data_IF_130773967281
#
_entry.id   IF_130773967281
#
_cell.length_a   1.000
_cell.length_b   1.000
_cell.length_c   1.000
_cell.angle_alpha   90.00
_cell.angle_beta   90.00
_cell.angle_gamma   90.00
#
_symmetry.space_group_name_H-M   'P 1'
#
loop_
_entity.id
_entity.type
_entity.pdbx_description
1 polymer ?
#
# COMPACT_ATOMS: atom_id res chain seq x y z
N UNK A 1 3.39 -17.27 26.37
CA UNK A 1 3.81 -15.81 26.22
C UNK A 1 2.41 -15.33 26.17
N UNK A 2 2.54 -14.17 27.40
CA UNK A 2 0.82 -13.48 27.43
C UNK A 2 1.20 -12.22 26.59
N UNK A 3 -0.26 -12.44 25.87
CA UNK A 3 -0.42 -11.12 24.81
C UNK A 3 -0.53 -9.88 25.95
N UNK A 4 0.15 -8.88 25.59
CA UNK A 4 0.44 -7.35 25.98
C UNK A 4 -1.11 -6.67 26.19
N UNK A 5 -0.84 -5.86 27.67
CA UNK A 5 -2.35 -5.01 27.40
C UNK A 5 -2.58 -4.12 26.55
N UNK A 6 -2.01 -3.31 26.07
CA UNK A 6 -1.83 -2.71 25.04
C UNK A 6 -2.29 -3.55 23.99
N UNK A 7 -1.98 -4.38 23.38
CA UNK A 7 -2.64 -5.33 22.44
C UNK A 7 -3.98 -5.43 22.59
N UNK A 8 -4.28 -5.86 23.82
CA UNK A 8 -5.69 -6.30 24.34
C UNK A 8 -6.57 -4.92 23.85
N UNK A 9 -6.38 -4.17 24.61
CA UNK A 9 -6.52 -2.92 24.43
C UNK A 9 -7.14 -2.27 22.93
N UNK A 10 -5.81 -2.60 22.13
CA UNK A 10 -5.70 -2.65 21.07
C UNK A 10 -6.69 -3.03 20.08
N UNK A 11 -7.13 -4.23 20.33
CA UNK A 11 -8.10 -5.03 19.72
C UNK A 11 -9.47 -4.65 19.79
N UNK A 12 -9.57 -4.45 21.10
CA UNK A 12 -11.23 -4.52 21.39
C UNK A 12 -11.61 -3.13 20.59
N UNK A 13 -10.42 -1.83 20.51
CA UNK A 13 -10.55 -0.76 20.04
C UNK A 13 -10.88 -0.64 18.69
N UNK A 14 -10.07 -1.49 17.33
CA UNK A 14 -10.28 -1.63 16.41
C UNK A 14 -10.95 -2.15 15.58
N UNK A 15 -11.34 -3.38 16.63
CA UNK A 15 -12.23 -4.48 15.95
C UNK A 15 -11.40 -5.07 14.94
N UNK A 16 -12.86 -5.93 14.08
CA UNK A 16 -12.21 -6.27 12.63
C UNK A 16 -12.47 -5.18 11.88
N UNK A 17 -11.64 -4.81 11.11
CA UNK A 17 -11.32 -4.37 9.58
C UNK A 17 -10.99 -4.89 8.43
N UNK A 18 -11.84 -4.94 7.54
CA UNK A 18 -11.52 -6.05 6.34
C UNK A 18 -11.71 -7.43 6.16
N UNK A 19 -11.34 -8.04 5.16
CA UNK A 19 -11.06 -9.54 4.77
C UNK A 19 -9.27 -10.24 5.09
N UNK A 20 -9.46 -11.41 5.00
CA UNK A 20 -7.99 -12.11 5.16
C UNK A 20 -7.62 -12.63 3.85
N UNK A 21 -7.80 -11.96 2.53
CA UNK A 21 -7.90 -11.89 1.01
C UNK A 21 -6.64 -11.54 1.11
N UNK A 22 -6.17 -12.13 -0.14
CA UNK A 22 -4.21 -11.82 -0.28
C UNK A 22 -4.94 -10.20 -1.25
N UNK A 23 -5.64 -10.01 -1.53
CA UNK A 23 -6.28 -8.66 -2.58
C UNK A 23 -6.78 -7.98 -1.62
N UNK A 24 -6.83 -7.57 -0.53
CA UNK A 24 -8.04 -7.38 0.47
C UNK A 24 -6.61 -6.00 0.94
N UNK A 25 -7.38 -4.56 0.70
CA UNK A 25 -6.32 -2.94 0.84
C UNK A 25 -6.16 -2.48 2.19
N UNK A 26 -7.13 -3.42 3.33
CA UNK A 26 -7.39 -3.24 4.51
C UNK A 26 -7.45 -4.37 5.84
N UNK A 27 -7.29 -4.89 6.22
CA UNK A 27 -6.93 -5.69 7.19
C UNK A 27 -6.40 -5.65 8.42
N UNK A 28 -6.77 -5.68 9.92
CA UNK A 28 -6.34 -5.51 11.10
C UNK A 28 -6.76 -7.01 11.64
N UNK A 29 -5.24 -7.22 12.43
CA UNK A 29 -4.77 -8.61 12.99
C UNK A 29 -4.98 -9.35 12.27
N UNK A 30 -4.18 -9.44 10.49
CA UNK A 30 -3.62 -10.78 9.99
C UNK A 30 -3.04 -11.54 10.35
N UNK A 31 -3.51 -12.87 10.39
CA UNK A 31 -3.48 -14.14 11.31
C UNK A 31 -1.88 -14.52 10.47
N UNK A 32 -1.91 -14.71 9.00
CA UNK A 32 -0.54 -14.89 8.41
C UNK A 32 0.67 -14.03 7.56
N UNK A 33 0.46 -12.77 8.26
CA UNK A 33 1.06 -11.74 7.73
C UNK A 33 2.54 -11.88 9.11
N UNK A 34 3.62 -12.04 8.80
CA UNK A 34 5.16 -12.03 9.44
C UNK A 34 5.73 -11.49 8.43
N UNK A 35 6.57 -10.15 9.18
CA UNK A 35 8.05 -10.36 8.42
C UNK A 35 9.86 -10.25 9.14
N UNK A 36 10.35 -10.44 8.19
CA UNK A 36 11.54 -10.92 8.82
C UNK A 36 12.49 -10.00 9.72
N UNK A 37 12.05 -8.42 9.50
CA UNK A 37 12.67 -8.10 10.49
C UNK A 37 11.65 -7.95 11.83
N UNK A 38 10.88 -8.57 12.10
CA UNK A 38 9.90 -8.37 13.15
C UNK A 38 10.19 -8.64 14.55
N UNK A 39 10.32 -7.77 15.75
CA UNK A 39 10.83 -8.48 17.18
C UNK A 39 10.19 -9.47 17.47
N UNK A 40 10.71 -9.74 18.55
CA UNK A 40 9.61 -11.29 19.30
C UNK A 40 8.80 -10.97 19.90
N UNK A 41 7.18 -11.34 19.90
CA UNK A 41 6.36 -10.80 20.28
C UNK A 41 5.71 -9.59 19.92
N UNK A 42 6.48 -8.75 18.68
CA UNK A 42 5.67 -7.23 17.94
C UNK A 42 4.24 -8.30 17.36
N UNK A 43 3.34 -7.72 17.34
CA UNK A 43 1.83 -8.19 16.58
C UNK A 43 1.57 -7.03 15.88
N UNK A 44 1.68 -7.37 14.61
CA UNK A 44 0.87 -6.61 13.00
C UNK A 44 -0.63 -6.19 13.30
N UNK A 45 -0.57 -4.94 13.91
CA UNK A 45 -2.22 -4.14 14.25
C UNK A 45 -3.04 -4.26 12.99
N UNK A 46 -2.46 -3.50 11.95
CA UNK A 46 -3.11 -3.11 10.31
C UNK A 46 -2.05 -3.43 9.43
N UNK A 47 -2.69 -4.24 8.69
CA UNK A 47 -2.02 -4.21 7.45
C UNK A 47 -2.67 -3.35 6.21
N UNK A 48 -2.53 -2.59 5.18
CA UNK A 48 -2.96 -1.68 4.18
C UNK A 48 -2.22 -1.74 3.33
N UNK A 49 -2.90 -1.85 1.87
CA UNK A 49 -2.49 -1.30 0.30
C UNK A 49 -3.14 -0.26 -0.02
N UNK A 50 -2.60 0.68 -1.08
CA UNK A 50 -3.50 1.14 -2.31
C UNK A 50 -4.44 0.17 -1.99
N UNK A 51 -5.93 1.22 -2.49
CA UNK A 51 -7.16 1.22 -2.72
C UNK A 51 -6.62 0.67 -4.53
N UNK A 52 -7.70 -0.29 -4.85
CA UNK A 52 -7.97 -0.95 -6.39
C UNK A 52 -8.35 0.37 -7.22
N UNK A 53 -8.78 1.68 -7.06
CA UNK A 53 -9.11 2.08 -8.19
C UNK A 53 -7.81 2.70 -8.06
N UNK A 54 -6.78 3.30 -7.84
CA UNK A 54 -5.76 3.64 -8.62
C UNK A 54 -5.03 2.95 -9.86
N UNK A 55 -5.60 1.58 -9.86
CA UNK A 55 -5.24 1.01 -11.11
C UNK A 55 -6.18 1.10 -12.16
N UNK A 56 -7.33 1.50 -12.02
CA UNK A 56 -7.86 1.68 -13.12
C UNK A 56 -7.75 2.53 -14.61
N UNK A 57 -6.49 3.34 -14.42
CA UNK A 57 -6.26 4.69 -15.16
C UNK A 57 -5.03 3.73 -15.73
N UNK A 58 -4.28 3.20 -15.19
CA UNK A 58 -3.22 2.32 -16.30
C UNK A 58 -4.10 0.96 -16.85
N UNK A 59 -4.91 0.79 -16.34
CA UNK A 59 -5.25 -0.93 -16.54
C UNK A 59 -6.26 -0.57 -18.04
N UNK A 60 -7.12 0.98 -17.89
CA UNK A 60 -7.64 1.27 -19.03
C UNK A 60 -6.56 1.63 -20.44
N UNK A 61 -5.93 2.04 -19.79
CA UNK A 61 -4.47 2.34 -20.66
C UNK A 61 -4.07 1.41 -21.43
N UNK A 62 -3.89 0.51 -20.73
CA UNK A 62 -3.21 -1.00 -21.25
C UNK A 62 -4.28 -1.98 -22.30
N UNK A 63 -5.49 -1.87 -21.82
CA UNK A 63 -6.72 -2.02 -22.69
C UNK A 63 -6.99 -1.69 -23.89
N UNK A 64 -6.61 -0.10 -24.14
CA UNK A 64 -6.50 0.59 -25.26
C UNK A 64 -5.35 -0.08 -25.64
N UNK A 65 -4.29 0.30 -25.23
CA UNK A 65 -3.01 -0.17 -25.84
C UNK A 65 -3.15 -1.87 -27.02
N UNK A 66 -3.67 -2.67 -26.07
CA UNK A 66 -4.21 -3.70 -26.47
C UNK A 66 -4.55 -4.17 -28.02
N UNK A 67 -5.88 -3.17 -28.41
CA UNK A 67 -6.73 -3.11 -29.15
C UNK A 67 -5.38 -2.05 -30.28
N UNK A 68 -4.70 -1.57 -30.25
CA UNK A 68 -3.91 -0.56 -30.97
C UNK A 68 -3.38 -1.48 -32.17
N UNK A 69 -3.03 -2.75 -32.03
CA UNK A 69 -2.55 -3.50 -33.29
C UNK A 69 -3.80 -3.98 -34.19
N UNK A 70 -5.13 -3.66 -33.73
CA UNK A 70 -6.03 -3.77 -34.83
C UNK A 70 -6.47 -2.99 -35.82
N UNK A 71 -5.14 -1.93 -35.92
CA UNK A 71 -5.63 -0.66 -36.64
C UNK A 71 -3.86 -0.44 -37.19
N UNK A 72 -3.35 -1.74 -36.94
CA UNK A 72 -1.80 -1.27 -37.60
C UNK A 72 -2.08 -1.60 -39.19
N UNK A 73 -3.00 -2.39 -39.34
CA UNK A 73 -3.21 -2.31 -40.76
C UNK A 73 -3.34 -1.33 -41.80
N UNK A 74 -4.06 -0.36 -41.08
CA UNK A 74 -4.21 0.94 -42.06
C UNK A 74 -3.03 1.74 -41.42
N UNK A 75 -2.22 1.48 -41.55
CA UNK A 75 -0.56 2.19 -41.42
C UNK A 75 0.04 1.69 -42.73
N UNK A 76 0.55 2.46 -43.62
CA UNK A 76 0.98 1.67 -44.63
C UNK A 76 3.03 1.19 -44.72
N UNK A 77 3.54 1.70 -43.49
CA UNK A 77 4.91 1.03 -43.35
C UNK A 77 4.57 -0.16 -42.52
N UNK A 78 3.91 -0.15 -42.07
CA UNK A 78 3.61 -2.24 -41.27
C UNK A 78 2.63 -2.74 -42.53
N UNK A 79 1.81 -2.27 -43.08
CA UNK A 79 0.85 -2.59 -44.21
C UNK A 79 2.14 -3.46 -45.35
N UNK A 80 2.78 -2.86 -45.57
CA UNK A 80 3.99 -3.19 -46.61
C UNK A 80 4.68 -4.12 -46.05
N UNK A 81 5.19 -4.24 -44.54
CA UNK A 81 6.04 -5.23 -44.43
C UNK A 81 5.60 -6.96 -44.82
N UNK A 82 6.31 -7.65 -44.88
CA UNK A 82 5.98 -9.23 -45.48
C UNK A 82 5.38 -9.89 -44.01
N UNK A 83 4.22 -11.01 -44.17
CA UNK A 83 3.34 -11.36 -43.03
C UNK A 83 4.20 -11.93 -41.71
N UNK A 84 5.51 -12.69 -41.78
CA UNK A 84 6.24 -12.76 -41.18
C UNK A 84 6.68 -11.65 -40.08
N UNK A 85 7.01 -10.53 -40.82
CA UNK A 85 7.63 -9.32 -39.70
C UNK A 85 6.36 -8.81 -39.04
N UNK A 86 5.24 -8.31 -39.59
CA UNK A 86 3.91 -8.15 -39.15
C UNK A 86 3.47 -9.28 -37.86
N UNK A 87 3.58 -10.60 -37.80
CA UNK A 87 3.55 -11.01 -36.99
C UNK A 87 4.75 -10.54 -35.59
N UNK A 88 5.95 -10.84 -36.15
CA UNK A 88 6.66 -10.16 -34.87
C UNK A 88 6.82 -8.87 -34.50
N UNK A 89 6.30 -7.96 -34.99
CA UNK A 89 5.85 -6.67 -34.70
C UNK A 89 4.70 -6.89 -33.67
N UNK A 90 4.06 -7.08 -34.37
CA UNK A 90 2.15 -7.60 -33.07
C UNK A 90 2.44 -8.25 -32.31
N UNK A 91 3.54 -9.28 -32.12
CA UNK A 91 3.74 -10.32 -30.62
C UNK A 91 5.05 -9.09 -29.86
N UNK A 92 5.59 -8.05 -30.48
CA UNK A 92 6.45 -7.72 -29.64
C UNK A 92 6.07 -6.57 -28.95
N UNK A 93 4.56 -6.09 -29.75
CA UNK A 93 3.86 -5.23 -28.53
C UNK A 93 3.26 -6.09 -27.87
N UNK A 94 2.24 -6.94 -28.15
CA UNK A 94 1.55 -7.42 -26.44
C UNK A 94 2.36 -7.70 -25.71
N UNK A 95 3.93 -8.29 -25.84
CA UNK A 95 4.69 -8.94 -25.15
C UNK A 95 5.09 -7.28 -24.79
N UNK A 96 5.23 -5.82 -24.99
CA UNK A 96 5.53 -4.95 -24.50
C UNK A 96 3.91 -4.15 -23.34
N UNK A 97 3.46 -4.48 -23.98
CA UNK A 97 1.49 -3.83 -22.98
C UNK A 97 1.88 -5.11 -21.79
N UNK A 98 1.76 -6.58 -22.56
CA UNK A 98 1.90 -6.75 -20.71
C UNK A 98 2.85 -6.60 -19.82
N UNK A 99 3.89 -6.75 -20.39
CA UNK A 99 5.17 -6.24 -19.54
C UNK A 99 4.83 -4.50 -18.65
N UNK A 100 4.38 -3.62 -19.33
CA UNK A 100 3.77 -3.23 -18.17
C UNK A 100 2.89 -3.40 -17.81
N UNK A 101 1.75 -4.01 -18.21
CA UNK A 101 0.61 -3.81 -17.18
C UNK A 101 1.23 -4.79 -16.09
N UNK A 102 2.18 -5.95 -16.06
CA UNK A 102 2.41 -6.74 -15.14
C UNK A 102 3.79 -5.87 -14.29
N UNK A 103 4.71 -5.14 -14.74
CA UNK A 103 5.12 -4.11 -14.20
C UNK A 103 4.48 -2.68 -13.05
N UNK A 104 3.40 -2.19 -13.65
CA UNK A 104 2.25 -1.44 -12.79
C UNK A 104 1.47 -2.42 -11.66
N UNK A 105 1.29 -3.66 -12.25
CA UNK A 105 0.26 -4.57 -11.01
C UNK A 105 1.21 -4.87 -10.01
N UNK A 106 3.07 -5.12 -9.81
CA UNK A 106 3.69 -5.43 -9.09
C UNK A 106 3.40 -4.64 -8.48
N UNK A 107 4.48 -3.42 -9.13
CA UNK A 107 4.04 -2.14 -8.03
C UNK A 107 3.37 -2.00 -7.26
N UNK A 108 1.98 -1.79 -7.49
CA UNK A 108 0.70 -1.56 -6.52
C UNK A 108 0.72 -2.69 -5.77
N UNK A 109 1.12 -4.46 -5.73
CA UNK A 109 0.99 -5.00 -4.84
C UNK A 109 1.51 -5.37 -4.22
N UNK A 110 3.13 -4.96 -4.31
CA UNK A 110 4.38 -5.50 -3.52
C UNK A 110 4.33 -4.08 -2.44
N UNK A 111 3.83 -2.78 -2.88
CA UNK A 111 3.92 -1.70 -1.69
C UNK A 111 2.65 -1.59 -0.93
N UNK A 112 3.53 -2.05 0.39
CA UNK A 112 2.56 -2.32 1.55
C UNK A 112 2.62 -1.53 3.20
N UNK A 113 1.88 -0.93 3.03
CA UNK A 113 1.88 -0.19 4.63
C UNK A 113 1.37 -0.82 6.12
N UNK A 114 2.70 -1.52 6.91
CA UNK A 114 1.87 -2.14 7.99
C UNK A 114 2.41 -1.13 9.37
N UNK A 115 1.14 -1.30 10.64
CA UNK A 115 1.55 -0.27 11.52
C UNK A 115 1.23 -1.91 12.75
N UNK A 116 2.53 -2.10 13.38
CA UNK A 116 2.57 -2.37 14.57
C UNK A 116 2.05 -1.68 15.83
N UNK A 117 2.47 -2.98 17.21
CA UNK A 117 2.30 -2.05 18.06
C UNK A 117 3.12 -0.92 18.44
N UNK A 118 4.59 -1.24 18.01
CA UNK A 118 5.62 -0.56 18.21
C UNK A 118 6.04 0.40 17.34
N UNK A 119 5.79 -0.05 15.95
CA UNK A 119 6.12 1.22 14.63
C UNK A 119 5.38 1.08 13.66
N UNK A 120 5.66 1.99 12.90
CA UNK A 120 5.06 1.96 11.80
C UNK A 120 5.86 0.90 10.27
N UNK A 121 6.04 0.60 9.60
CA UNK A 121 6.30 0.10 8.73
C UNK A 121 5.68 0.18 7.27
N UNK A 122 6.80 0.92 6.35
CA UNK A 122 6.61 1.51 4.92
C UNK A 122 7.44 0.26 4.11
N UNK A 123 6.89 -0.54 3.52
CA UNK A 123 7.85 -1.56 2.42
C UNK A 123 7.35 -1.04 0.53
N UNK A 124 8.35 -0.13 -0.10
CA UNK A 124 8.13 0.14 -1.13
C UNK A 124 9.07 -0.55 -2.23
N UNK A 125 8.75 -1.03 -3.00
CA UNK A 125 9.39 -1.56 -4.47
C UNK A 125 9.27 -0.68 -5.45
N UNK A 126 10.10 0.38 -5.66
CA UNK A 126 10.81 1.06 -6.99
C UNK A 126 10.88 0.53 -8.00
N UNK A 127 11.38 -1.23 -7.91
CA UNK A 127 12.10 -1.78 -9.28
C UNK A 127 11.24 -3.60 -8.39
N UNK A 128 11.40 -4.36 -9.46
CA UNK A 128 11.13 -5.89 -8.84
C UNK A 128 13.08 -6.33 -8.21
N UNK A 129 13.97 -5.00 -8.29
CA UNK A 129 15.30 -5.63 -7.61
C UNK A 129 15.77 -4.56 -6.85
N UNK A 130 15.06 -3.64 -6.64
CA UNK A 130 15.25 -2.44 -5.40
C UNK A 130 14.02 -2.15 -4.41
N UNK A 131 13.84 -2.71 -3.11
CA UNK A 131 13.25 -2.32 -2.31
C UNK A 131 13.68 -1.40 -1.27
N UNK A 132 12.81 -0.16 -0.80
CA UNK A 132 13.11 0.30 0.68
C UNK A 132 11.80 -0.12 1.59
N UNK A 133 12.78 -0.03 2.69
CA UNK A 133 11.68 -0.30 3.90
C UNK A 133 12.44 0.91 4.92
N UNK A 134 11.34 1.28 4.87
CA UNK A 134 11.28 2.27 6.14
C UNK A 134 10.50 1.96 7.25
N UNK A 135 10.85 2.67 8.55
CA UNK A 135 10.47 2.21 9.78
C UNK A 135 10.37 3.50 10.68
N UNK A 136 9.60 3.51 12.02
CA UNK A 136 9.46 4.58 12.58
C UNK A 136 8.81 4.36 13.74
N UNK A 137 9.38 4.27 14.73
CA UNK A 137 8.59 4.33 16.32
C UNK A 137 7.45 4.70 15.92
N UNK A 138 6.22 3.95 16.92
CA UNK A 138 5.13 4.70 17.56
C UNK A 138 5.62 5.91 17.97
N UNK A 139 6.47 6.04 19.21
CA UNK A 139 7.13 6.84 20.11
C UNK A 139 7.46 8.42 19.34
N UNK A 140 7.66 7.98 18.00
CA UNK A 140 8.79 9.37 17.01
C UNK A 140 7.64 9.67 16.22
N UNK A 141 6.50 9.50 16.45
CA UNK A 141 5.27 10.53 15.12
C UNK A 141 4.92 11.60 16.24
N UNK A 142 5.31 12.98 15.62
CA UNK A 142 4.55 13.66 16.27
C UNK A 142 3.43 14.22 15.45
N UNK A 143 2.86 13.94 14.27
CA UNK A 143 1.71 14.51 14.05
C UNK A 143 1.17 13.71 12.73
N UNK A 144 -0.32 13.66 12.34
CA UNK A 144 -0.89 13.02 11.48
C UNK A 144 -1.57 13.74 10.73
N UNK A 145 -1.82 14.16 9.83
CA UNK A 145 -2.05 14.88 8.45
C UNK A 145 -3.20 13.68 7.85
N UNK A 146 -4.39 13.95 7.89
CA UNK A 146 -5.08 13.40 6.83
C UNK A 146 -5.91 14.09 5.47
N UNK A 147 -5.76 13.21 4.46
CA UNK A 147 -6.09 13.99 3.06
C UNK A 147 -6.74 13.10 2.33
N UNK A 148 -8.33 13.63 1.82
CA UNK A 148 -8.92 12.87 1.09
C UNK A 148 -9.96 14.15 0.44
N UNK A 149 -8.82 14.81 -1.24
CA UNK A 149 -8.51 15.69 -1.70
C UNK A 149 -9.43 15.17 -3.19
N UNK A 150 -10.65 15.28 -3.17
CA UNK A 150 -11.80 14.89 -4.46
C UNK A 150 -13.23 14.47 -4.36
N UNK A 151 -13.71 14.39 -5.27
CA UNK A 151 -15.19 14.23 -5.12
C UNK A 151 -15.20 12.82 -5.46
N UNK A 152 -14.26 12.17 -6.11
CA UNK A 152 -13.92 10.83 -6.69
C UNK A 152 -13.19 9.55 -5.29
N UNK A 153 -12.32 10.76 -4.08
CA UNK A 153 -11.90 10.30 -3.13
C UNK A 153 -12.46 9.80 -2.04
N UNK A 154 -13.63 10.80 -1.87
CA UNK A 154 -14.50 10.94 -1.13
C UNK A 154 -15.85 10.00 -1.44
N UNK A 155 -16.34 9.20 -2.75
CA UNK A 155 -17.50 8.80 -3.27
C UNK A 155 -16.80 7.31 -3.19
N UNK A 156 -15.41 7.02 -3.65
CA UNK A 156 -14.92 5.41 -3.41
C UNK A 156 -14.21 5.36 -1.95
N UNK A 157 -14.22 6.36 -1.65
CA UNK A 157 -13.82 5.86 0.03
C UNK A 157 -12.34 5.89 0.70
N UNK A 158 -11.25 6.36 -0.57
CA UNK A 158 -10.10 6.58 -0.19
C UNK A 158 -9.37 7.79 -0.38
N UNK A 159 -8.04 7.37 0.51
CA UNK A 159 -7.36 8.84 0.61
C UNK A 159 -5.96 8.54 1.13
N UNK A 160 -5.24 9.84 1.56
CA UNK A 160 -4.22 9.86 2.01
C UNK A 160 -3.53 9.85 3.17
N UNK A 161 -2.80 9.48 4.15
CA UNK A 161 -2.26 9.84 5.37
C UNK A 161 -0.94 9.85 5.98
N UNK A 162 -0.72 10.93 5.85
CA UNK A 162 0.51 11.68 5.77
C UNK A 162 1.02 12.08 7.73
N UNK A 163 2.45 11.26 7.93
CA UNK A 163 2.95 11.07 9.13
C UNK A 163 4.19 11.82 9.32
N UNK A 164 4.16 12.62 10.27
CA UNK A 164 5.19 12.98 10.75
C UNK A 164 6.14 13.39 11.60
N UNK A 165 7.73 12.71 11.78
CA UNK A 165 8.20 11.96 12.83
C UNK A 165 8.94 13.04 13.18
N UNK A 166 9.91 12.91 14.59
CA UNK A 166 11.00 13.62 14.87
C UNK A 166 12.30 13.68 14.29
N UNK A 167 12.18 13.12 13.35
CA UNK A 167 13.44 12.36 12.42
C UNK A 167 13.62 13.10 11.66
N UNK A 168 14.94 13.87 10.84
CA UNK A 168 15.36 15.71 10.27
C UNK A 168 14.79 15.25 8.89
N UNK A 169 14.96 13.73 8.32
CA UNK A 169 13.90 12.94 6.89
C UNK A 169 13.68 12.09 7.60
N UNK A 170 12.25 11.74 7.43
CA UNK A 170 11.08 10.98 6.92
C UNK A 170 9.82 11.30 6.86
N UNK A 171 9.06 11.78 6.47
CA UNK A 171 7.61 11.93 5.97
C UNK A 171 7.33 10.57 5.53
N UNK A 172 6.15 10.18 6.85
CA UNK A 172 5.51 8.88 5.95
C UNK A 172 4.44 9.19 5.26
N UNK A 173 4.15 8.05 3.90
CA UNK A 173 2.78 8.58 3.12
C UNK A 173 1.89 7.25 2.98
N UNK A 174 0.80 7.35 3.40
CA UNK A 174 0.23 6.68 3.22
C UNK A 174 -0.67 6.70 2.44
N UNK A 175 -0.31 5.79 1.04
CA UNK A 175 -1.14 6.76 0.16
C UNK A 175 -2.11 6.38 -1.15
N UNK A 176 -3.64 7.09 -0.91
CA UNK A 176 -4.40 6.44 -1.53
C UNK A 176 -4.96 5.36 -1.19
N UNK A 177 -5.27 5.37 0.20
CA UNK A 177 -5.45 3.47 1.12
C UNK A 177 -7.15 3.94 1.21
N UNK A 178 -7.63 2.86 1.38
CA UNK A 178 -8.94 2.83 1.79
C UNK A 178 -9.48 2.81 3.38
N UNK A 179 -10.62 3.89 3.76
CA UNK A 179 -10.87 4.13 4.91
C UNK A 179 -9.68 5.21 5.57
N UNK A 180 -9.29 6.42 5.05
CA UNK A 180 -7.84 7.26 5.55
C UNK A 180 -8.37 7.46 7.20
N UNK A 181 -9.92 8.40 7.39
CA UNK A 181 -10.46 8.00 9.08
C UNK A 181 -10.03 7.37 9.77
N UNK A 182 -10.39 6.47 9.32
CA UNK A 182 -10.14 5.12 10.34
C UNK A 182 -9.01 4.63 10.78
N UNK A 183 -7.91 4.57 9.64
CA UNK A 183 -6.17 4.33 9.98
C UNK A 183 -6.02 5.44 10.44
N UNK A 184 -6.02 7.02 10.28
CA UNK A 184 -5.80 7.93 11.10
C UNK A 184 -6.08 7.47 12.81
N UNK A 185 -7.20 7.53 12.85
CA UNK A 185 -7.61 7.72 14.06
C UNK A 185 -7.28 6.52 14.66
N UNK A 186 -6.73 4.94 14.20
CA UNK A 186 -6.27 3.65 14.94
C UNK A 186 -5.35 4.40 15.47
N UNK A 187 -4.13 5.01 14.40
CA UNK A 187 -2.41 5.77 14.76
C UNK A 187 -2.61 6.35 15.82
N UNK A 188 -3.58 7.71 15.43
CA UNK A 188 -3.68 8.31 17.03
C UNK A 188 -3.89 7.84 18.30
N UNK A 189 -4.95 6.94 18.34
CA UNK A 189 -5.70 5.78 19.89
C UNK A 189 -3.82 5.14 20.09
N UNK A 190 -3.04 4.43 19.12
CA UNK A 190 -1.84 3.62 19.06
C UNK A 190 -0.63 4.88 20.20
N UNK A 191 -0.86 5.98 19.62
CA UNK A 191 0.14 7.36 20.19
C UNK A 191 -0.38 7.37 21.51
N UNK A 192 -1.40 8.21 21.31
CA UNK A 192 -2.06 7.83 23.37
C UNK A 192 -2.06 7.16 24.35
N UNK A 193 -2.06 5.51 23.73
CA UNK A 193 -1.65 4.75 24.61
C UNK A 193 0.11 4.60 25.31
N UNK A 194 0.63 4.48 23.99
CA UNK A 194 2.10 4.47 23.93
C UNK A 194 2.42 5.21 24.84
N UNK A 195 2.07 6.76 24.88
CA UNK A 195 2.63 7.94 25.94
C UNK A 195 1.69 7.53 27.57
N UNK A 196 0.91 6.72 27.27
CA UNK A 196 0.12 6.37 28.65
C UNK A 196 1.21 5.16 29.26
N UNK A 197 1.23 4.31 28.49
CA UNK A 197 2.41 3.33 28.97
C UNK A 197 3.50 3.95 29.60
N UNK A 198 4.86 5.03 28.61
CA UNK A 198 5.93 5.23 29.29
C UNK A 198 5.26 5.96 30.48
N UNK A 199 4.28 6.95 30.69
CA UNK A 199 3.97 7.49 32.09
C UNK A 199 3.86 6.70 33.19
N UNK A 200 2.96 5.23 32.78
CA UNK A 200 3.21 4.63 33.97
C UNK A 200 4.39 3.51 34.52
N UNK A 201 5.08 3.54 33.47
CA UNK A 201 6.54 2.02 33.10
C UNK A 201 7.70 3.13 33.97
N UNK A 202 7.23 4.21 33.97
CA UNK A 202 8.26 5.62 34.74
C UNK A 202 8.01 5.48 36.31
N UNK A 203 6.82 5.54 36.64
CA UNK A 203 5.96 5.34 37.97
C UNK A 203 6.62 4.23 38.62
N UNK A 204 6.99 3.20 38.45
CA UNK A 204 7.02 1.58 38.60
C UNK A 204 8.72 2.12 38.67
#
# INVERSE_FOLDING_TARGET
MGERLSVKKIREAVGRLGSDSLFTSLSSFPAQVGFETQDDGETVVLFIRQHPIVNVGWVLLAIVMLTLPSVFGFFPPYALLPMGYQFVVSLGWYLFVSGFALAKFMGWFFNIYMVTDERIVDVDFKNIFFRRISTAKIEEIQDLSIQSSGALETFFGYGSVFIQTAAEVPEFEFLAIPKPDKVGKIINQMIDMEEQEKLEGRVK
#
